data_IF_695569241233
#
_entry.id   IF_695569241233
#
_cell.length_a   1.000
_cell.length_b   1.000
_cell.length_c   1.000
_cell.angle_alpha   90.00
_cell.angle_beta   90.00
_cell.angle_gamma   90.00
#
_symmetry.space_group_name_H-M   'P 1'
#
loop_
_entity.id
_entity.type
_entity.pdbx_description
1 polymer ?
#
# COMPACT_ATOMS: atom_id res chain seq x y z
N UNK A 1 -58.78 -60.53 7.27
CA UNK A 1 -58.16 -59.93 5.76
C UNK A 1 -57.07 -58.62 6.23
N UNK A 2 -55.58 -59.20 6.01
CA UNK A 2 -54.92 -58.59 6.25
C UNK A 2 -54.36 -57.51 5.79
N UNK A 3 -53.81 -56.25 5.78
CA UNK A 3 -53.80 -55.03 4.74
C UNK A 3 -52.28 -54.82 4.07
N UNK A 4 -51.72 -55.40 3.05
CA UNK A 4 -50.68 -55.32 2.56
C UNK A 4 -49.86 -54.04 2.76
N UNK A 5 -48.31 -54.22 3.51
CA UNK A 5 -47.39 -52.78 3.83
C UNK A 5 -47.13 -53.25 1.94
N UNK A 6 -46.94 -51.61 1.60
CA UNK A 6 -46.20 -51.33 0.47
C UNK A 6 -44.59 -50.93 1.03
N UNK A 7 -43.76 -51.14 0.58
CA UNK A 7 -42.70 -50.84 0.97
C UNK A 7 -41.97 -49.81 -0.36
N UNK A 8 -41.95 -48.23 0.50
CA UNK A 8 -41.42 -47.33 -0.30
C UNK A 8 -39.67 -47.71 -0.85
N UNK A 9 -39.73 -47.28 -2.11
CA UNK A 9 -37.80 -47.20 -2.17
C UNK A 9 -37.24 -46.60 -1.66
N UNK A 10 -35.88 -47.06 -1.55
CA UNK A 10 -35.05 -45.79 -1.20
C UNK A 10 -34.83 -44.76 -1.78
N UNK A 11 -34.94 -43.67 -1.16
CA UNK A 11 -34.82 -42.23 -1.51
C UNK A 11 -33.44 -42.11 -1.17
N UNK A 12 -32.81 -41.53 -2.35
CA UNK A 12 -30.98 -41.23 -2.90
C UNK A 12 -31.32 -40.10 -1.67
N UNK A 13 -30.62 -39.49 -0.69
CA UNK A 13 -30.21 -38.28 -0.28
C UNK A 13 -29.62 -37.65 -1.36
N UNK A 14 -30.33 -36.67 -2.20
CA UNK A 14 -29.52 -35.48 -2.59
C UNK A 14 -28.75 -35.29 -1.47
N UNK A 15 -27.28 -35.11 -2.04
CA UNK A 15 -26.08 -34.35 -1.55
C UNK A 15 -26.97 -32.69 -2.01
N UNK A 16 -26.87 -32.01 -0.52
CA UNK A 16 -27.05 -30.28 -0.68
C UNK A 16 -25.51 -30.29 -1.49
N UNK A 17 -25.64 -28.72 -2.61
CA UNK A 17 -24.48 -28.72 -2.95
C UNK A 17 -24.18 -27.57 -1.50
N UNK A 18 -22.58 -27.87 -1.25
CA UNK A 18 -22.02 -27.45 -0.06
C UNK A 18 -22.38 -25.81 -0.13
N UNK A 19 -22.84 -25.54 1.25
CA UNK A 19 -22.99 -23.82 1.11
C UNK A 19 -21.54 -23.63 0.62
N UNK A 20 -21.14 -22.39 -0.04
CA UNK A 20 -19.60 -21.22 0.56
C UNK A 20 -19.57 -21.21 2.12
N UNK A 21 -18.43 -21.22 2.41
CA UNK A 21 -18.23 -21.43 3.54
C UNK A 21 -18.90 -20.45 4.56
N UNK A 22 -19.68 -21.19 5.62
CA UNK A 22 -20.88 -20.18 5.94
C UNK A 22 -21.08 -18.79 6.07
N UNK A 23 -22.20 -18.09 5.42
CA UNK A 23 -22.85 -17.00 5.54
C UNK A 23 -22.15 -16.13 6.55
N UNK A 24 -22.03 -16.56 7.83
CA UNK A 24 -21.30 -15.84 8.88
C UNK A 24 -20.16 -16.20 9.74
N UNK A 25 -19.58 -17.00 8.54
CA UNK A 25 -17.58 -16.94 8.77
C UNK A 25 -17.17 -15.75 9.19
N UNK A 26 -16.70 -15.27 10.47
CA UNK A 26 -15.65 -13.99 10.52
C UNK A 26 -14.48 -14.80 11.90
N UNK A 27 -14.11 -13.67 11.71
CA UNK A 27 -12.56 -14.27 12.48
C UNK A 27 -12.72 -13.71 13.98
N UNK A 28 -11.42 -14.02 14.85
CA UNK A 28 -11.22 -13.34 15.98
C UNK A 28 -10.76 -12.24 16.46
N UNK A 29 -11.91 -10.97 16.23
CA UNK A 29 -11.55 -9.79 16.25
C UNK A 29 -10.81 -9.56 17.52
N UNK A 30 -10.74 -9.85 19.05
CA UNK A 30 -10.51 -9.58 19.87
C UNK A 30 -9.08 -10.16 19.90
N UNK A 31 -8.62 -11.41 19.05
CA UNK A 31 -7.18 -11.47 18.99
C UNK A 31 -6.23 -11.20 18.22
N UNK A 32 -7.10 -10.59 16.75
CA UNK A 32 -6.51 -9.61 16.24
C UNK A 32 -6.04 -8.26 16.50
N UNK A 33 -6.95 -7.66 17.70
CA UNK A 33 -6.56 -6.31 18.10
C UNK A 33 -5.98 -6.81 19.38
N UNK A 34 -5.61 -7.67 19.70
CA UNK A 34 -5.04 -8.08 20.99
C UNK A 34 -3.26 -8.11 20.33
N UNK A 35 -3.45 -8.66 19.40
CA UNK A 35 -1.90 -8.70 18.36
C UNK A 35 -1.45 -7.46 17.57
N UNK A 36 -2.29 -6.70 17.31
CA UNK A 36 -1.99 -5.47 16.98
C UNK A 36 -1.28 -4.54 17.95
N UNK A 37 -1.82 -4.61 19.04
CA UNK A 37 -1.70 -3.78 20.72
C UNK A 37 -0.39 -4.54 21.43
N UNK A 38 0.08 -5.34 21.04
CA UNK A 38 1.53 -6.33 21.37
C UNK A 38 2.10 -5.90 20.43
N UNK A 39 2.08 -5.96 19.00
CA UNK A 39 2.95 -5.49 17.98
C UNK A 39 3.34 -4.00 18.58
N UNK A 40 2.54 -3.13 18.61
CA UNK A 40 2.77 -1.65 18.99
C UNK A 40 3.38 -1.85 20.15
N UNK A 41 3.80 -2.32 20.53
CA UNK A 41 4.63 -2.00 22.45
C UNK A 41 6.37 -2.40 21.45
N UNK A 42 6.27 -2.80 20.13
CA UNK A 42 7.91 -2.69 19.83
C UNK A 42 7.94 -1.76 19.22
N UNK A 43 9.08 -0.53 19.23
CA UNK A 43 9.75 0.87 18.88
C UNK A 43 8.50 1.91 18.77
N UNK A 44 8.43 1.69 20.49
CA UNK A 44 6.75 2.77 20.27
C UNK A 44 7.58 4.10 20.03
N UNK A 45 6.30 5.08 19.53
CA UNK A 45 6.21 6.23 18.86
C UNK A 45 6.77 7.42 20.57
N UNK A 46 6.95 8.31 20.53
CA UNK A 46 6.77 9.32 21.33
C UNK A 46 5.70 9.93 21.79
N UNK A 47 4.24 10.05 21.03
CA UNK A 47 3.39 10.57 20.93
C UNK A 47 2.35 9.70 21.04
N UNK A 48 2.95 8.58 21.01
CA UNK A 48 1.65 6.84 21.18
C UNK A 48 1.59 6.31 20.03
N UNK A 49 2.29 6.75 18.45
CA UNK A 49 2.22 5.62 17.94
C UNK A 49 3.77 4.63 17.82
N UNK A 50 4.53 4.43 16.62
CA UNK A 50 5.59 3.67 16.11
C UNK A 50 6.76 4.13 15.65
N UNK A 51 7.67 3.58 15.84
CA UNK A 51 8.93 4.12 15.38
C UNK A 51 9.86 2.63 14.78
N UNK A 52 9.25 1.86 14.36
CA UNK A 52 10.22 0.61 13.96
C UNK A 52 10.28 0.60 12.42
N UNK A 53 11.23 1.50 12.16
CA UNK A 53 11.49 1.52 10.66
C UNK A 53 12.78 0.39 10.88
N UNK A 54 12.58 -0.37 8.89
CA UNK A 54 12.69 -1.37 8.18
C UNK A 54 14.66 -1.57 8.97
N UNK A 55 14.89 -3.12 9.21
CA UNK A 55 15.86 -3.56 9.56
C UNK A 55 16.97 -2.53 10.63
N UNK A 56 16.20 -1.92 11.66
CA UNK A 56 16.56 -1.81 12.78
C UNK A 56 16.18 -2.78 14.32
N UNK A 57 16.72 -3.09 15.39
CA UNK A 57 16.57 -3.93 16.16
C UNK A 57 15.25 -4.04 16.90
N UNK A 58 14.16 -2.86 17.10
CA UNK A 58 12.92 -2.75 17.05
C UNK A 58 12.13 -3.62 15.65
N UNK A 59 12.63 -3.88 14.32
CA UNK A 59 12.18 -4.19 13.26
C UNK A 59 12.54 -5.89 13.61
N UNK A 60 13.42 -5.76 13.82
CA UNK A 60 14.56 -6.95 13.99
C UNK A 60 13.69 -8.17 15.14
N UNK A 61 12.95 -7.62 16.51
CA UNK A 61 11.90 -8.34 17.12
C UNK A 61 11.27 -7.80 16.95
N UNK A 62 9.94 -7.26 16.18
CA UNK A 62 8.80 -7.35 15.11
C UNK A 62 8.99 -8.41 14.69
N UNK A 63 9.58 -8.68 14.25
CA UNK A 63 9.88 -10.21 12.99
C UNK A 63 9.90 -11.26 13.79
N UNK A 64 10.38 -11.22 15.05
CA UNK A 64 11.26 -12.31 15.82
C UNK A 64 9.37 -12.67 16.61
N UNK A 65 8.86 -11.83 16.57
CA UNK A 65 7.44 -12.06 17.20
C UNK A 65 6.53 -12.65 16.58
N UNK A 66 6.10 -11.77 15.45
CA UNK A 66 5.44 -12.46 14.46
C UNK A 66 5.70 -14.20 13.82
N UNK A 67 7.23 -14.06 13.83
CA UNK A 67 7.84 -15.33 13.47
C UNK A 67 7.33 -16.91 14.43
N UNK A 68 7.32 -15.81 15.77
CA UNK A 68 7.06 -17.14 17.23
C UNK A 68 5.42 -17.28 16.74
N UNK A 69 4.12 -16.00 16.29
CA UNK A 69 3.19 -16.31 16.65
C UNK A 69 2.54 -17.33 14.84
N UNK A 70 3.73 -17.12 13.88
CA UNK A 70 3.37 -18.20 12.97
C UNK A 70 3.90 -19.39 13.46
N UNK A 71 4.71 -19.90 14.14
CA UNK A 71 5.34 -21.08 14.49
C UNK A 71 4.35 -21.67 15.41
N UNK A 72 3.61 -20.90 16.30
CA UNK A 72 2.77 -21.25 17.27
C UNK A 72 1.25 -21.55 16.92
N UNK A 73 1.06 -21.26 15.59
CA UNK A 73 -0.29 -21.28 14.63
C UNK A 73 -0.28 -22.13 13.74
N UNK A 74 1.28 -23.27 13.80
CA UNK A 74 1.68 -24.42 13.39
C UNK A 74 2.18 -24.05 11.17
N UNK A 75 2.81 -22.97 11.42
CA UNK A 75 2.79 -22.52 9.91
C UNK A 75 4.69 -22.54 9.55
N UNK A 76 4.44 -23.05 8.58
CA UNK A 76 6.46 -23.20 8.11
C UNK A 76 6.81 -21.55 7.56
N UNK A 77 8.00 -21.40 8.27
CA UNK A 77 8.58 -20.53 8.16
C UNK A 77 9.38 -20.19 6.62
N UNK A 78 9.37 -19.63 6.16
CA UNK A 78 10.43 -19.09 4.75
C UNK A 78 10.98 -17.66 4.85
N UNK A 79 12.31 -17.51 4.37
CA UNK A 79 12.72 -15.88 4.59
C UNK A 79 13.81 -15.84 3.08
N UNK A 80 13.13 -14.62 2.19
CA UNK A 80 14.57 -14.63 1.07
C UNK A 80 15.73 -13.62 1.30
N UNK A 81 16.45 -13.82 0.31
CA UNK A 81 17.26 -12.86 0.67
C UNK A 81 17.04 -11.32 0.89
N UNK A 82 16.04 -11.07 0.70
CA UNK A 82 15.33 -9.12 0.74
C UNK A 82 15.36 -9.54 2.36
N UNK A 83 15.09 -10.54 2.86
CA UNK A 83 14.28 -10.43 4.40
C UNK A 83 12.87 -10.53 4.11
N UNK A 84 12.12 -10.75 3.07
CA UNK A 84 10.95 -10.89 3.42
C UNK A 84 10.61 -11.87 3.77
N UNK A 85 9.57 -12.10 4.51
CA UNK A 85 8.97 -13.35 5.34
C UNK A 85 7.65 -13.82 4.95
N UNK A 86 8.02 -15.16 5.11
CA UNK A 86 6.34 -16.12 4.38
C UNK A 86 6.37 -17.11 5.22
N UNK A 87 5.03 -17.14 5.95
CA UNK A 87 4.19 -18.10 6.56
C UNK A 87 3.73 -18.67 5.98
N UNK A 88 3.87 -20.10 5.78
CA UNK A 88 2.82 -20.82 5.25
C UNK A 88 2.77 -22.22 5.55
N UNK A 89 0.99 -22.12 5.50
CA UNK A 89 -0.05 -23.13 5.84
C UNK A 89 -0.27 -23.85 4.60
N UNK A 90 -0.02 -25.44 4.35
CA UNK A 90 -0.06 -26.02 3.72
C UNK A 90 -1.94 -26.56 3.29
N UNK A 91 -1.97 -26.56 2.30
CA UNK A 91 -3.01 -27.08 1.09
C UNK A 91 -3.35 -28.20 1.63
N UNK A 92 -4.34 -28.79 0.96
CA UNK A 92 -4.53 -30.39 0.44
C UNK A 92 -3.88 -30.70 -0.85
N UNK A 93 -3.95 -29.53 -1.92
CA UNK A 93 -3.60 -30.05 -2.51
C UNK A 93 -1.65 -29.38 -2.73
N UNK A 94 -0.73 -30.30 -2.64
CA UNK A 94 0.86 -29.90 -3.04
C UNK A 94 1.25 -29.45 -3.92
N UNK A 95 0.80 -29.41 -5.34
CA UNK A 95 1.09 -28.75 -6.38
C UNK A 95 0.51 -27.68 -6.59
N UNK A 96 -0.62 -27.14 -6.31
CA UNK A 96 -1.46 -26.07 -6.36
C UNK A 96 -0.65 -24.86 -5.84
N UNK A 97 -0.47 -23.86 -6.70
CA UNK A 97 0.09 -22.47 -5.85
C UNK A 97 -0.84 -21.80 -4.93
N UNK A 98 0.17 -21.33 -4.30
CA UNK A 98 -0.16 -20.56 -2.97
C UNK A 98 -1.06 -19.26 -2.72
N UNK A 99 -2.07 -19.29 -2.44
CA UNK A 99 -2.80 -17.80 -2.07
C UNK A 99 -2.07 -16.78 -1.32
N UNK A 100 -1.85 -15.79 -1.51
CA UNK A 100 -0.51 -15.04 -0.73
C UNK A 100 -1.56 -13.88 0.43
N UNK A 101 -1.23 -13.26 1.07
CA UNK A 101 -2.22 -12.44 1.78
C UNK A 101 -0.71 -11.89 3.26
N UNK A 102 -0.68 -10.27 2.99
CA UNK A 102 0.50 -9.71 3.82
C UNK A 102 0.28 -8.42 3.50
N UNK A 103 1.29 -7.49 4.21
CA UNK A 103 1.73 -6.27 3.44
C UNK A 103 3.18 -6.05 4.33
N UNK A 104 3.22 -4.84 5.22
CA UNK A 104 4.68 -4.79 5.87
C UNK A 104 5.08 -4.40 7.35
N UNK A 105 5.69 -4.75 7.86
CA UNK A 105 5.99 -4.36 9.75
C UNK A 105 6.54 -3.09 9.95
N UNK A 106 7.62 -3.28 9.03
CA UNK A 106 8.54 -1.63 8.94
C UNK A 106 7.21 -0.12 8.85
N UNK A 107 7.38 1.05 9.93
CA UNK A 107 6.76 2.20 9.91
C UNK A 107 7.50 3.11 9.62
N UNK A 108 6.73 4.09 9.64
CA UNK A 108 7.56 5.81 9.47
C UNK A 108 8.36 5.74 10.58
N UNK A 109 9.35 7.29 10.62
CA UNK A 109 9.76 7.25 12.10
C UNK A 109 9.05 7.69 13.11
N UNK A 110 8.10 8.32 12.64
CA UNK A 110 6.61 8.80 13.11
C UNK A 110 5.50 8.26 12.95
N UNK A 111 5.69 7.14 12.56
CA UNK A 111 4.01 6.12 12.47
C UNK A 111 2.89 6.20 13.01
N UNK A 112 2.05 5.51 12.69
CA UNK A 112 0.90 4.68 13.45
C UNK A 112 0.94 3.69 14.00
N UNK A 113 0.61 2.71 13.93
CA UNK A 113 0.23 1.08 14.69
C UNK A 113 -0.09 0.21 13.81
N UNK A 114 -1.03 0.64 12.74
CA UNK A 114 -1.68 0.03 12.02
C UNK A 114 -1.45 -0.09 10.32
N UNK A 115 -0.55 1.46 9.70
CA UNK A 115 -0.02 1.02 8.73
C UNK A 115 0.74 -0.11 8.35
N UNK A 116 0.22 -0.76 7.00
CA UNK A 116 0.76 -2.43 6.78
C UNK A 116 0.78 -3.38 8.23
N UNK A 117 1.21 -3.10 9.20
CA UNK A 117 0.85 -3.88 10.27
C UNK A 117 -0.54 -4.92 10.58
N UNK A 118 -2.02 -4.19 10.38
CA UNK A 118 -2.86 -4.41 9.91
C UNK A 118 -2.97 -5.76 8.84
N UNK A 119 -2.46 -5.52 7.63
CA UNK A 119 -2.20 -6.65 6.47
C UNK A 119 -1.58 -7.55 6.90
N UNK A 120 -0.16 -7.58 7.82
CA UNK A 120 0.00 -8.65 8.02
C UNK A 120 -0.60 -10.08 9.36
N UNK A 121 -0.90 -9.25 10.05
CA UNK A 121 -1.60 -9.65 11.48
C UNK A 121 -3.36 -10.12 10.96
N UNK A 122 -3.77 -9.53 10.01
CA UNK A 122 -5.08 -10.09 9.35
C UNK A 122 -4.57 -11.23 8.74
N UNK A 123 -3.39 -11.52 8.06
CA UNK A 123 -3.25 -12.62 7.27
C UNK A 123 -3.61 -14.06 8.20
N UNK A 124 -2.25 -13.47 9.24
CA UNK A 124 -2.42 -14.57 10.47
C UNK A 124 -3.57 -14.66 11.24
N UNK A 125 -4.53 -13.73 11.44
CA UNK A 125 -5.30 -14.21 12.15
C UNK A 125 -6.65 -15.13 11.36
N UNK A 126 -6.34 -14.48 9.73
CA UNK A 126 -6.94 -15.42 8.66
C UNK A 126 -6.91 -17.42 9.43
N UNK A 127 -5.35 -17.34 9.01
CA UNK A 127 -5.09 -18.53 9.36
C UNK A 127 -4.88 -18.63 10.91
N UNK A 128 -5.34 -18.51 11.86
CA UNK A 128 -5.79 -19.00 13.34
C UNK A 128 -7.14 -19.48 13.58
N UNK A 129 -7.96 -18.33 12.62
CA UNK A 129 -9.56 -18.86 12.62
C UNK A 129 -9.81 -20.46 11.65
N UNK A 130 -9.14 -20.39 10.57
CA UNK A 130 -9.14 -21.83 9.88
C UNK A 130 -8.53 -22.32 10.82
N UNK A 131 -8.02 -22.66 11.39
CA UNK A 131 -7.36 -23.44 12.45
C UNK A 131 -8.18 -23.82 13.45
N UNK A 132 -8.95 -22.82 13.82
CA UNK A 132 -9.75 -23.18 15.18
C UNK A 132 -11.27 -23.95 14.42
N UNK A 133 -11.25 -23.35 13.57
CA UNK A 133 -12.24 -24.00 13.06
C UNK A 133 -11.91 -25.66 11.97
N UNK A 134 -10.96 -25.74 12.00
CA UNK A 134 -10.60 -27.06 11.07
C UNK A 134 -10.97 -26.80 9.75
N UNK A 135 -11.05 -25.54 9.26
CA UNK A 135 -11.11 -25.35 7.41
C UNK A 135 -10.31 -25.94 6.89
N UNK A 136 -10.12 -26.59 5.96
CA UNK A 136 -9.04 -27.11 5.15
C UNK A 136 -8.97 -26.49 3.76
N UNK A 137 -7.85 -26.02 3.09
CA UNK A 137 -8.17 -25.02 1.30
C UNK A 137 -7.19 -25.87 0.55
N UNK A 138 -7.98 -25.88 -0.81
CA UNK A 138 -7.10 -27.08 -1.57
C UNK A 138 -5.77 -25.65 -2.17
N UNK A 139 -5.77 -24.74 -2.59
CA UNK A 139 -4.13 -24.15 -2.30
C UNK A 139 -3.58 -23.77 -0.81
N UNK A 140 -2.09 -23.78 -1.16
CA UNK A 140 -1.73 -23.37 0.44
C UNK A 140 -1.96 -22.01 0.62
N UNK A 141 -1.89 -21.51 1.72
CA UNK A 141 -2.00 -20.03 2.14
C UNK A 141 -0.91 -19.43 3.22
N UNK A 142 -0.56 -18.06 2.06
CA UNK A 142 1.20 -17.42 2.53
C UNK A 142 0.72 -16.11 3.43
N UNK A 143 1.15 -15.73 4.61
CA UNK A 143 1.04 -14.74 5.16
C UNK A 143 2.19 -13.91 4.94
N UNK A 144 2.51 -12.79 4.29
CA UNK A 144 3.27 -12.60 4.03
C UNK A 144 4.17 -11.32 4.41
N UNK A 145 5.10 -10.90 4.90
CA UNK A 145 5.63 -9.85 5.86
C UNK A 145 7.03 -9.15 4.26
N UNK A 146 6.93 -7.71 3.70
CA UNK A 146 7.40 -6.94 3.03
C UNK A 146 8.57 -6.69 3.79
N UNK A 147 9.64 -6.79 3.26
CA UNK A 147 10.82 -5.77 3.88
C UNK A 147 10.92 -4.17 3.41
N UNK A 148 11.20 -3.53 3.93
CA UNK A 148 11.50 -1.88 3.50
C UNK A 148 10.08 -1.49 2.69
N UNK A 149 8.98 -1.45 2.80
CA UNK A 149 7.92 -0.83 2.32
C UNK A 149 8.02 0.85 2.38
N UNK A 150 7.62 1.22 3.44
CA UNK A 150 8.01 2.26 3.50
C UNK A 150 9.38 3.59 3.33
N UNK A 151 9.84 2.52 2.50
CA UNK A 151 11.66 3.53 2.69
C UNK A 151 11.95 4.45 3.15
N UNK A 152 11.65 4.81 4.31
CA UNK A 152 11.87 6.11 4.77
C UNK A 152 13.22 5.72 5.72
N UNK A 153 13.95 4.62 5.82
CA UNK A 153 15.63 4.68 6.05
C UNK A 153 16.14 3.69 4.55
N UNK A 154 15.73 3.41 3.99
CA UNK A 154 16.28 3.11 2.47
C UNK A 154 15.10 3.63 1.15
N UNK A 155 15.16 4.49 1.12
CA UNK A 155 15.03 5.06 -0.43
C UNK A 155 15.13 4.00 -1.70
N UNK A 156 14.30 3.65 -2.31
CA UNK A 156 12.93 4.07 -2.38
C UNK A 156 12.13 2.94 -1.48
N UNK A 157 10.57 3.70 -1.44
CA UNK A 157 9.37 2.69 -0.78
C UNK A 157 9.40 1.80 -1.53
N UNK A 158 8.77 0.57 -0.95
CA UNK A 158 8.62 -0.57 -1.55
C UNK A 158 9.75 -1.60 -2.10
N UNK A 159 10.64 -1.14 -1.59
CA UNK A 159 11.97 -1.79 -2.30
C UNK A 159 11.70 -3.47 -2.23
N UNK A 160 11.45 -4.21 -1.28
CA UNK A 160 11.78 -5.81 -2.07
C UNK A 160 10.63 -6.55 -2.65
N UNK A 161 9.78 -5.62 -2.26
CA UNK A 161 8.76 -6.27 -3.41
C UNK A 161 9.03 -5.75 -4.32
N UNK A 162 9.64 -4.93 -4.66
CA UNK A 162 9.77 -4.14 -6.20
C UNK A 162 11.01 -5.67 -6.70
N UNK A 163 12.17 -5.62 -5.97
CA UNK A 163 13.02 -6.83 -6.20
C UNK A 163 12.42 -8.31 -6.70
N UNK A 164 11.44 -8.42 -5.67
CA UNK A 164 10.67 -9.62 -5.73
C UNK A 164 10.32 -9.73 -6.96
N UNK A 165 9.64 -8.83 -7.38
CA UNK A 165 8.58 -8.78 -9.03
C UNK A 165 9.68 -8.62 -9.56
N UNK A 166 11.21 -8.30 -9.82
CA UNK A 166 11.77 -8.03 -11.01
C UNK A 166 11.86 -6.94 -11.37
N UNK A 167 11.67 -5.75 -10.75
CA UNK A 167 11.33 -4.39 -10.95
C UNK A 167 13.27 -3.57 -10.63
N UNK A 168 13.55 -4.37 -9.40
CA UNK A 168 14.47 -3.50 -9.21
C UNK A 168 15.54 -4.50 -9.27
N UNK A 169 16.89 -3.59 -8.90
CA UNK A 169 17.99 -5.06 -9.10
C UNK A 169 18.40 -5.91 -7.46
N UNK A 170 18.43 -6.62 -7.08
CA UNK A 170 18.72 -6.75 -5.38
C UNK A 170 20.04 -6.43 -5.82
N UNK A 171 21.06 -6.31 -6.26
CA UNK A 171 22.33 -5.82 -5.71
C UNK A 171 22.37 -4.33 -5.81
N UNK A 172 21.72 -3.68 -6.56
CA UNK A 172 21.80 -1.68 -6.45
C UNK A 172 20.44 -2.06 -5.13
N UNK A 173 19.71 -3.05 -4.68
CA UNK A 173 19.27 -2.59 -3.57
C UNK A 173 19.91 -2.38 -2.38
N UNK A 174 20.47 -3.78 -2.57
CA UNK A 174 21.74 -4.22 -0.97
C UNK A 174 23.01 -2.56 -1.04
N UNK A 175 22.75 -1.95 -2.27
CA UNK A 175 23.47 -0.95 -1.93
C UNK A 175 23.50 0.73 -1.33
N UNK A 176 21.35 0.72 -1.15
CA UNK A 176 20.87 1.51 -0.42
C UNK A 176 21.54 1.86 0.40
N UNK A 177 21.82 3.43 0.86
CA UNK A 177 22.51 3.16 2.32
C UNK A 177 21.40 4.64 3.17
N UNK A 178 21.45 4.42 4.23
CA UNK A 178 20.41 4.92 5.18
C UNK A 178 21.88 6.54 5.45
N UNK A 179 20.97 7.61 5.87
CA UNK A 179 20.76 8.67 6.32
C UNK A 179 22.75 8.68 7.76
N UNK A 180 22.79 7.64 8.03
CA UNK A 180 23.57 7.38 8.71
C UNK A 180 25.23 6.42 7.72
N UNK A 181 24.63 6.16 6.60
CA UNK A 181 25.51 5.75 5.66
C UNK A 181 25.35 4.66 5.71
N UNK A 182 24.62 3.44 6.34
CA UNK A 182 24.72 2.15 6.36
C UNK A 182 23.75 1.50 5.24
N UNK A 183 24.49 0.36 4.79
CA UNK A 183 23.64 -0.29 3.73
C UNK A 183 22.94 -1.62 4.39
N UNK A 184 21.99 -1.07 3.19
CA UNK A 184 20.44 -2.43 3.67
C UNK A 184 21.38 -3.71 3.63
N UNK A 185 22.17 -4.08 2.77
CA UNK A 185 22.48 -5.60 2.74
C UNK A 185 23.28 -6.22 3.67
N UNK A 186 24.12 -4.92 4.46
CA UNK A 186 24.78 -4.97 5.77
C UNK A 186 23.74 -5.05 7.12
N UNK A 187 22.79 -4.31 7.08
CA UNK A 187 21.91 -4.27 7.77
C UNK A 187 20.95 -5.21 8.17
N UNK A 188 21.20 -6.00 6.72
CA UNK A 188 20.05 -7.59 6.89
C UNK A 188 20.65 -8.55 7.49
N UNK A 189 22.19 -8.53 7.35
CA UNK A 189 22.88 -9.67 7.74
C UNK A 189 23.27 -8.88 9.60
N UNK A 190 23.39 -7.90 9.34
CA UNK A 190 23.08 -7.40 11.20
C UNK A 190 21.99 -7.88 11.83
N UNK A 191 21.13 -7.84 11.43
CA UNK A 191 19.61 -8.37 12.47
C UNK A 191 19.54 -9.90 12.15
N UNK A 192 20.31 -10.71 11.48
CA UNK A 192 20.25 -11.57 11.14
C UNK A 192 19.12 -12.28 10.03
N UNK A 193 18.21 -11.38 9.23
CA UNK A 193 16.77 -11.69 9.07
C UNK A 193 17.73 -11.76 6.90
N UNK A 194 18.66 -11.96 6.70
CA UNK A 194 19.10 -12.37 5.36
C UNK A 194 18.74 -13.88 4.76
N UNK A 195 17.28 -14.17 4.59
CA UNK A 195 16.86 -15.50 3.98
C UNK A 195 18.19 -15.90 3.15
N UNK A 196 18.26 -17.54 3.20
CA UNK A 196 18.73 -18.48 2.35
C UNK A 196 17.84 -18.50 0.89
N UNK A 197 16.77 -18.29 1.08
CA UNK A 197 15.95 -18.46 -0.27
C UNK A 197 15.87 -17.35 -1.38
N UNK A 198 16.20 -17.66 -2.44
CA UNK A 198 16.61 -16.70 -3.51
C UNK A 198 15.39 -15.80 -4.13
N UNK A 199 15.40 -14.62 -3.57
CA UNK A 199 14.11 -13.39 -4.08
C UNK A 199 13.67 -13.40 -5.32
N UNK A 200 12.26 -13.74 -5.39
CA UNK A 200 11.43 -14.04 -6.49
C UNK A 200 11.58 -15.04 -6.89
N UNK A 201 11.96 -16.36 -5.95
CA UNK A 201 11.62 -17.78 -6.49
C UNK A 201 10.02 -18.33 -6.38
N UNK A 202 9.55 -18.18 -5.78
CA UNK A 202 8.31 -17.66 -5.13
C UNK A 202 7.45 -18.14 -5.52
N UNK A 203 6.21 -18.53 -6.52
CA UNK A 203 5.16 -18.40 -7.45
C UNK A 203 3.89 -18.29 -6.48
N UNK A 204 3.06 -17.49 -6.99
CA UNK A 204 1.95 -16.95 -6.15
C UNK A 204 0.46 -17.22 -7.06
N UNK A 205 -0.61 -17.94 -6.85
CA UNK A 205 -1.72 -17.99 -7.49
C UNK A 205 -2.36 -17.17 -7.17
N UNK A 206 -2.30 -16.28 -6.11
CA UNK A 206 -2.95 -14.68 -6.27
C UNK A 206 -2.14 -14.05 -4.85
N UNK A 207 -2.40 -12.60 -5.07
CA UNK A 207 -2.01 -11.81 -3.36
C UNK A 207 -2.90 -10.80 -3.26
N UNK A 208 -3.53 -10.84 -1.72
CA UNK A 208 -4.34 -9.73 -1.58
C UNK A 208 -3.43 -8.81 0.07
N UNK A 209 -3.85 -7.51 -0.28
CA UNK A 209 -3.31 -7.06 0.78
C UNK A 209 -4.35 -5.91 1.30
N UNK A 210 -4.42 -6.55 2.67
CA UNK A 210 -5.55 -5.36 3.50
C UNK A 210 -4.85 -4.20 3.88
N UNK A 211 -4.90 -3.13 3.77
CA UNK A 211 -4.98 -1.81 4.03
C UNK A 211 -5.30 -0.77 5.07
N UNK A 212 -5.20 0.18 5.51
CA UNK A 212 -5.77 1.33 6.12
C UNK A 212 -6.14 2.13 4.34
N UNK A 213 -6.98 3.06 4.42
CA UNK A 213 -7.12 4.05 3.47
C UNK A 213 -6.15 4.79 3.54
N UNK A 214 -5.68 5.42 4.13
CA UNK A 214 -4.30 6.51 4.77
C UNK A 214 -4.91 7.94 3.98
N UNK A 215 -6.58 7.82 3.79
CA UNK A 215 -7.20 9.02 3.20
C UNK A 215 -8.81 9.00 4.29
N UNK A 216 -9.10 10.16 3.57
CA UNK A 216 -10.45 10.37 4.50
C UNK A 216 -11.65 10.03 4.25
N UNK A 217 -11.40 9.67 2.67
CA UNK A 217 -12.73 9.08 1.64
C UNK A 217 -14.03 8.25 2.57
N UNK A 218 -13.58 6.93 2.99
CA UNK A 218 -14.03 5.91 3.50
C UNK A 218 -15.21 6.29 4.85
N UNK A 219 -14.42 7.04 6.05
CA UNK A 219 -14.80 7.61 6.81
C UNK A 219 -15.93 8.85 6.73
N UNK A 220 -15.69 9.62 5.34
CA UNK A 220 -16.70 10.86 5.08
C UNK A 220 -17.82 10.08 4.38
N UNK A 221 -17.37 9.48 3.79
CA UNK A 221 -18.91 8.49 3.57
C UNK A 221 -19.71 7.48 3.85
N UNK A 222 -18.88 7.14 5.30
CA UNK A 222 -19.71 6.02 5.95
C UNK A 222 -19.62 4.96 5.76
N UNK A 223 -18.25 4.03 5.09
CA UNK A 223 -17.68 3.40 4.39
C UNK A 223 -16.97 2.46 5.10
N UNK A 224 -17.55 1.05 5.46
CA UNK A 224 -16.84 0.47 5.87
C UNK A 224 -15.47 -0.74 5.36
N UNK A 225 -15.56 -0.51 4.06
CA UNK A 225 -14.52 -1.10 2.99
C UNK A 225 -14.22 -0.60 2.00
N UNK A 226 -13.39 -0.38 2.00
CA UNK A 226 -12.71 0.06 0.35
C UNK A 226 -12.35 -0.98 -0.49
N UNK A 227 -13.10 -1.53 -1.92
CA UNK A 227 -12.38 -2.30 -2.65
C UNK A 227 -11.91 -1.92 -3.74
N UNK A 228 -10.68 -2.01 -3.38
CA UNK A 228 -9.22 -0.95 -4.45
C UNK A 228 -9.17 -1.55 -5.56
N UNK A 229 -9.76 -0.69 -6.72
CA UNK A 229 -9.91 -1.25 -8.00
C UNK A 229 -8.48 -0.54 -8.81
N UNK A 230 -7.69 0.50 -8.50
CA UNK A 230 -6.87 0.47 -8.90
C UNK A 230 -5.56 1.26 -7.83
N UNK A 231 -4.30 1.49 -7.75
CA UNK A 231 -3.98 2.39 -7.64
C UNK A 231 -3.53 3.81 -8.22
N UNK A 232 -3.10 4.78 -7.52
CA UNK A 232 -2.41 5.84 -7.99
C UNK A 232 -0.84 5.51 -9.26
N UNK A 233 -0.96 6.20 -10.38
CA UNK A 233 0.60 6.81 -10.65
C UNK A 233 0.37 7.97 -10.56
N UNK A 234 1.80 8.15 -11.08
CA UNK A 234 2.60 9.46 -10.30
C UNK A 234 3.51 10.36 -11.64
N UNK A 235 3.44 11.48 -11.56
CA UNK A 235 4.91 12.23 -12.45
C UNK A 235 5.16 13.23 -11.48
N UNK A 236 6.62 13.17 -11.15
CA UNK A 236 7.36 14.30 -10.66
C UNK A 236 7.94 15.15 -11.53
N UNK A 237 7.77 16.18 -11.88
CA UNK A 237 8.87 16.88 -12.46
C UNK A 237 9.32 18.09 -11.72
N UNK A 238 10.33 18.29 -11.91
CA UNK A 238 11.25 19.27 -11.74
C UNK A 238 10.85 20.52 -12.70
N UNK A 239 10.94 21.31 -12.07
CA UNK A 239 10.69 22.99 -12.56
C UNK A 239 11.68 24.18 -12.34
N UNK A 240 12.19 24.83 -13.82
CA UNK A 240 12.87 25.42 -13.12
C UNK A 240 13.01 26.97 -13.64
N UNK A 241 12.62 28.23 -12.50
CA UNK A 241 12.25 29.35 -13.07
C UNK A 241 13.09 30.06 -12.84
N UNK A 242 13.42 30.94 -13.79
CA UNK A 242 15.03 31.53 -13.95
C UNK A 242 14.12 33.12 -14.39
N UNK A 243 14.94 34.29 -13.57
CA UNK A 243 14.93 35.62 -13.52
C UNK A 243 15.62 36.71 -13.62
N UNK A 244 15.71 37.67 -12.91
CA UNK A 244 16.97 38.22 -12.84
C UNK A 244 17.55 38.64 -11.03
N UNK A 245 18.11 38.48 -10.52
CA UNK A 245 18.36 38.96 -8.93
C UNK A 245 18.85 40.78 -9.37
N UNK A 246 18.23 41.37 -8.26
CA UNK A 246 17.79 42.85 -8.03
C UNK A 246 17.17 43.42 -6.76
N UNK A 247 18.02 44.25 -6.41
CA UNK A 247 17.54 45.10 -5.40
C UNK A 247 16.01 45.59 -5.27
N UNK A 248 15.54 44.68 -3.82
CA UNK A 248 14.14 44.87 -4.21
C UNK A 248 13.19 46.25 -4.04
N UNK A 249 14.26 47.42 -2.91
CA UNK A 249 13.63 48.69 -3.11
C UNK A 249 14.16 49.86 -4.50
N UNK A 250 15.43 49.56 -4.98
CA UNK A 250 15.70 50.50 -6.28
C UNK A 250 15.32 50.21 -7.73
N UNK A 251 14.99 48.62 -7.87
CA UNK A 251 14.43 47.94 -9.12
C UNK A 251 13.06 48.71 -9.36
N UNK A 252 12.41 49.52 -10.98
CA UNK A 252 11.38 49.68 -10.94
C UNK A 252 10.51 48.55 -11.00
N UNK A 253 9.28 48.35 -10.68
CA UNK A 253 8.53 47.45 -11.24
C UNK A 253 8.57 46.58 -12.07
N UNK A 254 8.30 47.70 -13.83
CA UNK A 254 8.41 47.39 -15.00
C UNK A 254 9.29 47.07 -15.24
N UNK A 255 10.44 46.81 -14.38
CA UNK A 255 12.32 46.16 -14.87
C UNK A 255 12.39 44.95 -14.82
N UNK A 256 11.68 44.72 -13.35
CA UNK A 256 11.78 43.27 -12.94
C UNK A 256 11.52 42.07 -13.41
N UNK A 257 12.45 40.75 -13.64
CA UNK A 257 12.43 39.75 -13.77
C UNK A 257 12.39 38.62 -12.61
N UNK A 258 11.21 38.67 -11.63
CA UNK A 258 11.49 37.77 -10.65
C UNK A 258 10.74 36.69 -10.91
N UNK A 259 11.71 35.18 -10.67
CA UNK A 259 11.41 33.89 -10.69
C UNK A 259 10.52 33.65 -9.40
N UNK A 260 10.29 34.73 -8.49
CA UNK A 260 8.97 34.25 -7.65
C UNK A 260 7.39 34.44 -7.95
N UNK A 261 7.69 35.67 -9.49
CA UNK A 261 6.14 35.88 -9.82
C UNK A 261 6.18 34.66 -11.08
N UNK A 262 7.07 33.86 -11.31
CA UNK A 262 6.49 32.91 -12.29
C UNK A 262 6.49 31.86 -11.46
N UNK A 263 6.76 31.29 -10.10
CA UNK A 263 6.21 30.39 -9.30
C UNK A 263 5.14 30.51 -9.48
N UNK A 264 4.65 31.75 -8.40
CA UNK A 264 3.28 31.88 -8.25
C UNK A 264 1.80 31.48 -9.72
N UNK A 265 2.47 31.70 -10.52
CA UNK A 265 1.53 31.84 -12.06
C UNK A 265 1.71 30.12 -12.25
N UNK A 266 2.67 29.38 -12.03
CA UNK A 266 3.02 28.00 -12.30
C UNK A 266 1.91 27.16 -10.86
N UNK A 267 1.86 27.91 -9.99
CA UNK A 267 1.28 26.94 -9.00
C UNK A 267 0.08 27.22 -9.47
N UNK A 268 -0.51 28.25 -9.75
CA UNK A 268 -2.01 28.40 -9.86
C UNK A 268 -2.24 27.60 -10.95
N UNK A 269 -1.42 27.32 -12.13
CA UNK A 269 -1.83 26.79 -12.94
C UNK A 269 -1.69 24.90 -13.19
N UNK A 270 -0.83 24.79 -12.04
CA UNK A 270 -1.30 23.00 -11.57
C UNK A 270 -2.36 23.18 -11.15
N UNK A 271 -3.05 23.63 -9.73
CA UNK A 271 -3.75 23.65 -9.14
C UNK A 271 -5.27 23.75 -10.26
N UNK A 272 -4.75 24.25 -11.39
CA UNK A 272 -6.56 24.24 -12.44
C UNK A 272 -6.21 23.51 -13.25
N UNK A 273 -4.94 21.96 -13.53
CA UNK A 273 -4.99 21.45 -14.48
C UNK A 273 -5.43 20.64 -13.37
N UNK A 274 -5.01 20.43 -12.12
CA UNK A 274 -5.50 19.16 -11.36
C UNK A 274 -6.92 19.46 -11.27
N UNK A 275 -7.64 20.58 -11.01
CA UNK A 275 -9.31 20.61 -11.02
C UNK A 275 -10.07 20.19 -12.34
N UNK A 276 -9.18 20.55 -13.61
CA UNK A 276 -9.70 19.95 -14.65
C UNK A 276 -9.86 18.62 -15.10
N UNK A 277 -9.13 18.13 -14.55
CA UNK A 277 -9.11 16.55 -14.74
C UNK A 277 -10.03 15.35 -13.31
N UNK A 278 -10.76 16.61 -12.42
CA UNK A 278 -11.31 15.81 -11.36
C UNK A 278 -12.47 14.63 -11.92
N UNK A 279 -12.73 13.78 -11.29
CA UNK A 279 -12.40 13.08 -9.90
C UNK A 279 -11.04 12.50 -10.04
N UNK A 280 -10.35 12.06 -10.70
CA UNK A 280 -9.40 11.20 -11.31
C UNK A 280 -7.91 11.62 -11.37
N UNK A 281 -8.29 12.78 -10.78
CA UNK A 281 -6.60 13.33 -10.84
C UNK A 281 -6.43 14.38 -9.73
N UNK A 282 -5.17 14.22 -8.62
CA UNK A 282 -4.94 15.27 -8.04
C UNK A 282 -3.33 15.86 -8.20
N UNK A 283 -3.17 17.32 -7.66
CA UNK A 283 -1.74 17.77 -8.10
C UNK A 283 -1.24 18.97 -6.94
N UNK A 284 -0.20 18.82 -6.68
CA UNK A 284 0.34 19.77 -5.72
C UNK A 284 1.61 20.06 -6.13
N UNK A 285 2.68 21.51 -5.68
CA UNK A 285 4.07 21.68 -5.86
C UNK A 285 4.50 21.46 -3.80
N UNK A 286 5.28 20.68 -3.93
CA UNK A 286 5.76 19.83 -2.79
C UNK A 286 7.18 20.60 -1.88
N UNK A 287 7.83 21.01 -2.72
CA UNK A 287 9.40 21.58 -2.75
C UNK A 287 9.63 22.74 -3.50
N UNK A 288 9.89 23.57 -2.91
CA UNK A 288 10.62 25.02 -3.22
C UNK A 288 11.83 25.42 -2.99
N UNK A 289 12.60 25.42 -3.60
CA UNK A 289 14.05 26.49 -3.36
C UNK A 289 13.87 27.59 -4.16
N UNK A 290 14.20 29.05 -3.11
CA UNK A 290 14.44 30.36 -3.83
C UNK A 290 15.73 30.84 -3.86
N UNK A 291 16.55 31.33 -4.81
CA UNK A 291 17.63 31.86 -4.81
C UNK A 291 17.65 33.11 -5.44
N UNK A 292 18.58 34.22 -4.33
CA UNK A 292 19.43 34.09 -3.16
C UNK A 292 18.88 33.21 -2.02
N UNK A 293 17.39 33.74 -1.97
CA UNK A 293 16.71 33.48 -0.41
C UNK A 293 16.78 34.75 0.57
N UNK A 294 17.30 36.12 -0.43
CA UNK A 294 17.45 37.07 1.02
C UNK A 294 16.05 38.26 0.66
N UNK A 295 15.43 38.60 2.25
CA UNK A 295 14.61 39.75 2.18
C UNK A 295 14.77 40.76 1.19
N UNK A 296 15.68 41.61 0.43
CA UNK A 296 15.81 42.75 -0.14
C UNK A 296 16.50 42.05 -1.63
N UNK A 297 16.02 41.20 -1.93
CA UNK A 297 16.70 40.57 -3.63
C UNK A 297 15.94 40.11 -3.89
N UNK A 298 15.61 40.49 -5.05
CA UNK A 298 14.18 40.07 -5.90
C UNK A 298 14.64 38.14 -6.71
N UNK A 299 13.94 37.44 -6.62
CA UNK A 299 14.40 36.00 -6.87
C UNK A 299 15.10 36.09 -8.04
N UNK A 300 15.63 35.52 -8.38
CA UNK A 300 16.83 35.51 -9.77
C UNK A 300 16.36 33.76 -10.20
N UNK A 301 16.32 32.94 -9.17
CA UNK A 301 15.98 31.45 -9.72
C UNK A 301 15.05 30.68 -8.11
N UNK A 302 13.88 30.34 -9.26
CA UNK A 302 13.31 29.32 -8.37
C UNK A 302 13.34 27.70 -8.69
N UNK A 303 14.22 26.89 -8.03
CA UNK A 303 13.55 25.38 -8.60
C UNK A 303 12.29 24.91 -7.46
N UNK A 304 11.12 24.32 -8.11
CA UNK A 304 10.27 23.17 -7.38
C UNK A 304 9.86 21.62 -8.08
N UNK A 305 9.32 21.23 -7.32
CA UNK A 305 8.69 19.89 -7.76
C UNK A 305 7.35 19.71 -7.38
N UNK A 306 6.33 19.70 -9.13
CA UNK A 306 5.21 18.90 -9.22
C UNK A 306 5.39 17.92 -8.79
N UNK A 307 4.20 17.45 -8.37
CA UNK A 307 3.50 15.88 -8.10
C UNK A 307 2.19 15.73 -8.78
N UNK A 308 2.09 15.17 -9.62
CA UNK A 308 0.67 14.73 -10.37
C UNK A 308 0.44 13.53 -10.01
N UNK A 309 -0.71 13.00 -9.91
CA UNK A 309 -1.16 11.96 -9.39
C UNK A 309 -2.42 11.46 -10.60
N UNK A 310 -2.98 10.39 -10.96
CA UNK A 310 -4.16 9.60 -11.42
C UNK A 310 -3.80 8.60 -11.32
N UNK A 311 -5.13 8.12 -11.45
CA UNK A 311 -5.25 6.44 -11.95
C UNK A 311 -5.40 5.90 -12.94
N UNK A 312 -5.68 7.00 -13.71
CA UNK A 312 -5.90 6.66 -15.32
C UNK A 312 -4.68 7.27 -16.52
N UNK A 313 -3.80 6.43 -16.98
CA UNK A 313 -3.06 6.92 -17.29
C UNK A 313 -2.66 8.07 -18.47
N UNK A 314 -4.25 8.12 -19.20
CA UNK A 314 -3.93 9.11 -20.28
C UNK A 314 -4.42 10.67 -19.59
N UNK A 315 -4.99 10.22 -18.60
CA UNK A 315 -4.90 11.70 -17.75
C UNK A 315 -3.63 12.15 -17.14
N UNK A 316 -2.90 11.09 -16.54
CA UNK A 316 -1.79 11.98 -16.05
C UNK A 316 -0.31 12.15 -16.88
N UNK A 317 -0.59 11.63 -18.30
CA UNK A 317 -0.31 11.84 -19.54
C UNK A 317 -0.29 13.73 -19.90
N UNK A 318 -1.82 13.72 -19.95
CA UNK A 318 -2.52 14.96 -20.55
C UNK A 318 -1.75 15.75 -19.74
N UNK A 319 -1.61 15.69 -18.19
CA UNK A 319 -1.84 17.04 -17.16
C UNK A 319 -0.29 17.46 -17.25
N UNK A 320 0.80 16.40 -17.39
CA UNK A 320 2.10 16.67 -17.85
C UNK A 320 2.29 17.80 -19.21
N UNK A 321 1.27 17.16 -20.29
CA UNK A 321 1.27 17.49 -21.04
C UNK A 321 0.86 19.69 -21.23
N UNK A 322 -0.12 19.24 -20.46
CA UNK A 322 -0.58 20.86 -20.47
C UNK A 322 -0.21 21.55 -19.35
N UNK A 323 0.84 20.97 -18.66
CA UNK A 323 2.09 21.69 -17.58
C UNK A 323 2.89 22.46 -18.33
N UNK A 324 3.35 21.33 -19.31
CA UNK A 324 4.61 21.44 -20.15
C UNK A 324 4.36 22.55 -21.59
N UNK A 325 3.22 22.94 -22.09
CA UNK A 325 2.83 23.29 -22.88
C UNK A 325 2.47 24.82 -22.54
N UNK A 326 1.83 25.29 -21.46
CA UNK A 326 1.31 26.14 -20.75
C UNK A 326 2.39 27.28 -20.26
N UNK A 327 2.94 26.35 -19.00
CA UNK A 327 4.25 27.19 -18.21
C UNK A 327 5.24 27.82 -19.13
N UNK A 328 5.26 27.94 -20.34
CA UNK A 328 6.46 28.52 -20.96
C UNK A 328 6.10 29.89 -21.15
N UNK A 329 4.74 29.86 -21.94
CA UNK A 329 3.82 31.35 -21.81
C UNK A 329 3.61 31.94 -20.70
N UNK A 330 2.84 31.70 -19.96
CA UNK A 330 3.23 32.11 -18.35
C UNK A 330 4.12 33.07 -17.52
N UNK A 331 4.78 32.46 -18.14
CA UNK A 331 6.21 32.36 -17.29
C UNK A 331 7.04 33.62 -18.16
N UNK A 332 7.07 33.57 -19.53
CA UNK A 332 7.22 35.03 -20.28
C UNK A 332 6.51 35.54 -20.44
N UNK A 333 5.59 36.04 -20.05
CA UNK A 333 4.40 37.21 -19.89
C UNK A 333 5.15 38.19 -18.73
N UNK A 334 5.44 37.16 -17.05
CA UNK A 334 6.16 38.13 -16.55
C UNK A 334 7.31 38.28 -16.25
N UNK A 335 8.38 37.85 -17.55
CA UNK A 335 9.58 38.36 -17.83
C UNK A 335 10.57 37.28 -17.63
N UNK A 336 10.38 36.04 -17.37
CA UNK A 336 11.03 35.20 -16.67
C UNK A 336 10.84 33.86 -17.72
N UNK A 337 11.64 32.55 -17.68
CA UNK A 337 12.27 31.57 -18.09
C UNK A 337 11.67 30.59 -17.89
N UNK A 338 11.02 29.50 -18.06
CA UNK A 338 10.17 28.51 -17.69
C UNK A 338 11.41 27.44 -18.02
N UNK A 339 11.77 26.07 -17.16
CA UNK A 339 12.00 24.56 -17.84
C UNK A 339 11.78 23.78 -17.02
N UNK A 340 11.50 22.62 -17.33
CA UNK A 340 10.63 21.16 -17.02
C UNK A 340 11.22 20.20 -17.48
N UNK A 341 11.64 19.19 -16.19
CA UNK A 341 11.64 17.93 -16.55
C UNK A 341 11.08 16.58 -15.40
N UNK A 342 11.00 15.35 -16.33
CA UNK A 342 10.50 14.49 -15.54
C UNK A 342 11.43 13.51 -14.73
N UNK A 343 11.36 13.93 -13.17
CA UNK A 343 12.49 13.31 -12.55
C UNK A 343 11.85 12.05 -11.60
N UNK A 344 10.77 11.28 -11.72
CA UNK A 344 9.75 10.45 -11.41
C UNK A 344 8.40 9.68 -12.20
N UNK A 345 8.55 8.75 -12.39
CA UNK A 345 7.23 8.08 -13.29
C UNK A 345 7.05 6.84 -12.46
N UNK A 346 5.96 6.67 -12.36
CA UNK A 346 5.03 5.52 -11.98
C UNK A 346 3.93 5.10 -12.48
N UNK A 347 3.71 3.91 -13.22
CA UNK A 347 2.18 4.35 -14.30
C UNK A 347 1.46 3.55 -13.35
N UNK A 348 -0.18 4.37 -13.39
CA UNK A 348 -1.37 3.23 -12.45
C UNK A 348 -1.57 2.04 -12.92
N UNK A 349 -1.16 0.88 -11.37
CA UNK A 349 -1.67 -0.03 -11.39
C UNK A 349 -3.37 -0.22 -11.58
N UNK A 350 -3.85 -0.60 -12.43
CA UNK A 350 -5.20 -1.84 -12.35
C UNK A 350 -5.08 -2.85 -11.78
N UNK A 351 -5.74 -3.39 -11.00
CA UNK A 351 -5.84 -4.51 -9.95
C UNK A 351 -6.82 -5.42 -10.63
N UNK A 352 -6.63 -7.22 -10.72
CA UNK A 352 -7.03 -8.24 -10.83
C UNK A 352 -8.53 -7.66 -10.59
N UNK A 353 -9.38 -7.73 -11.91
CA UNK A 353 -10.94 -7.34 -11.88
C UNK A 353 -11.70 -8.99 -11.35
N UNK A 354 -10.97 -9.97 -11.62
CA UNK A 354 -11.61 -11.50 -11.14
C UNK A 354 -11.67 -11.32 -8.84
N UNK A 355 -10.47 -10.80 -8.54
CA UNK A 355 -10.29 -10.52 -7.45
C UNK A 355 -11.31 -9.35 -6.97
N UNK A 356 -11.08 -8.58 -7.26
CA UNK A 356 -11.57 -7.36 -6.94
C UNK A 356 -13.00 -7.78 -6.83
N UNK A 357 -13.58 -8.35 -8.00
CA UNK A 357 -15.15 -8.89 -7.62
C UNK A 357 -15.29 -9.89 -6.20
N UNK A 358 -14.05 -10.80 -5.79
CA UNK A 358 -14.42 -11.61 -4.72
C UNK A 358 -14.67 -10.50 -3.48
N UNK A 359 -13.76 -9.19 -3.41
CA UNK A 359 -13.66 -8.26 -2.36
C UNK A 359 -15.16 -8.06 -2.68
N UNK A 360 -15.64 -7.51 -3.37
CA UNK A 360 -16.91 -7.08 -3.05
C UNK A 360 -17.73 -8.05 -3.16
N UNK A 361 -18.02 -9.07 -3.37
CA UNK A 361 -19.17 -9.66 -3.28
C UNK A 361 -19.09 -10.46 -1.73
N UNK A 362 -17.81 -10.30 -0.89
CA UNK A 362 -17.38 -10.78 0.32
C UNK A 362 -18.20 -9.95 0.84
N UNK A 363 -17.75 -8.66 0.74
CA UNK A 363 -18.29 -7.30 1.40
C UNK A 363 -19.87 -7.24 1.41
N UNK A 364 -20.33 -7.69 0.09
CA UNK A 364 -22.44 -7.70 0.01
C UNK A 364 -22.47 -8.38 0.99
N UNK A 365 -21.70 -9.86 0.55
CA UNK A 365 -22.16 -11.21 1.12
C UNK A 365 -22.20 -11.33 3.34
N UNK A 366 -21.41 -10.63 3.51
CA UNK A 366 -21.15 -9.76 5.43
C UNK A 366 -22.29 -9.06 5.40
N UNK A 367 -22.68 -8.12 4.59
CA UNK A 367 -23.28 -6.75 4.60
C UNK A 367 -22.34 -6.09 5.16
N UNK A 368 -21.64 -6.00 4.90
CA UNK A 368 -20.64 -4.60 5.33
C UNK A 368 -20.69 -3.25 4.07
N UNK A 369 -21.11 -1.95 4.35
CA UNK A 369 -20.97 -0.93 3.73
C UNK A 369 -19.74 -0.45 2.82
N UNK A 370 -19.78 -0.70 1.44
CA UNK A 370 -18.62 -0.36 0.83
C UNK A 370 -19.00 0.54 -0.06
N UNK A 371 -17.77 0.68 -1.20
CA UNK A 371 -17.54 1.35 -2.79
C UNK A 371 -16.03 1.22 -2.89
N UNK A 372 -16.21 1.05 -4.07
CA UNK A 372 -15.29 1.09 -5.43
C UNK A 372 -14.30 2.59 -4.80
N UNK A 373 -12.65 2.08 -4.46
CA UNK A 373 -11.70 2.68 -4.36
C UNK A 373 -10.95 3.28 -4.80
N UNK A 374 -9.58 3.95 -5.15
CA UNK A 374 -8.35 3.88 -5.81
C UNK A 374 -7.47 4.34 -4.73
N UNK A 375 -6.54 4.02 -4.48
CA UNK A 375 -5.54 3.61 -3.47
C UNK A 375 -4.61 5.19 -4.00
N UNK A 376 -4.31 6.41 -3.16
CA UNK A 376 -3.81 7.40 -2.94
C UNK A 376 -2.66 7.00 -2.64
N UNK A 377 -1.93 6.31 -2.07
CA UNK A 377 -0.38 5.22 -2.12
C UNK A 377 0.13 4.69 -2.18
N UNK A 378 1.04 4.39 -2.34
CA UNK A 378 1.78 3.25 -3.24
C UNK A 378 1.75 2.19 -1.91
N UNK A 379 1.32 0.87 -2.51
CA UNK A 379 2.04 -1.00 -1.51
C UNK A 379 2.66 -1.63 -1.72
N UNK A 380 2.92 -2.15 -1.61
CA UNK A 380 3.50 -3.62 -2.35
C UNK A 380 3.22 -4.44 -3.17
N UNK A 381 1.66 -4.56 -3.47
CA UNK A 381 0.73 -5.08 -3.89
C UNK A 381 0.66 -4.14 -5.56
N UNK A 382 1.14 -3.08 -5.44
CA UNK A 382 1.45 -2.43 -6.63
C UNK A 382 2.71 -3.09 -7.96
N UNK A 383 3.29 -3.57 -6.83
CA UNK A 383 4.56 -4.67 -7.87
C UNK A 383 4.16 -5.64 -7.98
N UNK A 384 3.69 -6.27 -6.95
CA UNK A 384 3.08 -7.93 -7.17
C UNK A 384 2.28 -7.77 -8.07
N UNK A 385 1.26 -7.04 -8.39
CA UNK A 385 0.31 -7.17 -9.66
C UNK A 385 1.13 -7.17 -10.87
N UNK A 386 2.10 -6.58 -10.90
CA UNK A 386 3.19 -6.72 -12.37
C UNK A 386 3.25 -8.51 -12.52
N UNK A 387 3.33 -9.23 -12.05
CA UNK A 387 3.83 -10.85 -11.82
C UNK A 387 2.65 -11.71 -11.35
N UNK A 388 1.69 -10.99 -10.10
CA UNK A 388 1.23 -12.32 -10.34
C UNK A 388 -0.44 -11.17 -10.07
N UNK A 389 -1.78 -11.75 -10.25
CA UNK A 389 -3.17 -11.02 -10.19
C UNK A 389 -3.17 -10.92 -8.56
N UNK A 390 -3.57 -9.72 -8.40
CA UNK A 390 -3.52 -8.83 -7.16
C UNK A 390 -4.30 -8.07 -6.72
N UNK A 391 -4.93 -7.71 -5.41
CA UNK A 391 -6.11 -6.92 -5.23
C UNK A 391 -5.88 -6.64 -3.80
N UNK A 392 -6.54 -5.19 -3.38
CA UNK A 392 -6.50 -4.58 -2.09
C UNK A 392 -7.52 -4.79 -1.36
N UNK A 393 -7.74 -4.95 -0.32
CA UNK A 393 -8.98 -4.37 0.49
C UNK A 393 -8.72 -2.69 1.65
N UNK A 394 -9.56 -2.06 1.77
CA UNK A 394 -9.12 -1.19 2.56
C UNK A 394 -10.04 -1.06 3.71
N UNK A 395 -9.69 -0.40 4.83
CA UNK A 395 -10.94 -0.30 5.89
C UNK A 395 -10.26 1.53 5.95
N UNK A 396 -11.78 2.45 6.63
CA UNK A 396 -11.00 3.63 6.92
C UNK A 396 -9.77 3.44 8.21
N UNK A 397 -9.28 4.95 8.17
CA UNK A 397 -8.69 5.68 9.08
C UNK A 397 -9.16 6.86 9.58
N UNK A 398 -8.99 7.31 11.02
CA UNK A 398 -9.74 8.34 11.54
C UNK A 398 -9.31 9.76 11.18
N UNK A 399 -10.13 10.57 10.44
CA UNK A 399 -9.23 11.89 9.80
C UNK A 399 -8.33 11.84 8.72
N UNK A 400 -8.89 10.51 7.97
CA UNK A 400 -7.57 10.34 7.05
C UNK A 400 -6.25 10.38 7.42
N UNK A 401 -6.12 10.40 8.63
CA UNK A 401 -4.23 10.41 9.43
C UNK A 401 -3.45 8.97 9.34
N UNK A 402 -2.35 9.38 8.02
CA UNK A 402 -1.93 8.11 8.22
C UNK A 402 -0.17 8.94 8.18
N UNK A 403 0.81 7.58 8.19
CA UNK A 403 2.46 8.33 8.82
C UNK A 403 2.50 9.24 9.38
N UNK A 404 1.58 9.37 10.68
CA UNK A 404 1.32 10.42 11.75
C UNK A 404 0.91 9.58 13.55
N UNK A 405 2.06 9.67 14.08
CA UNK A 405 1.18 8.99 15.62
C UNK A 405 0.02 8.90 16.07
N UNK A 406 -0.44 9.63 15.61
CA UNK A 406 -2.27 9.99 16.33
C UNK A 406 -2.95 8.91 14.69
N UNK A 407 -2.12 8.07 13.99
CA UNK A 407 -3.23 7.28 13.37
C UNK A 407 -4.00 6.53 14.18
N UNK A 408 -4.79 6.33 13.62
CA UNK A 408 -6.60 5.44 14.62
C UNK A 408 -7.23 5.32 13.95
N UNK A 409 -7.53 3.66 14.08
CA UNK A 409 -8.63 3.02 13.49
C UNK A 409 -9.39 2.28 14.59
N UNK A 410 -10.47 1.67 14.10
CA UNK A 410 -11.88 1.22 15.23
C UNK A 410 -11.20 -0.17 15.28
N UNK A 411 -11.88 -1.03 16.44
CA UNK A 411 -11.52 -2.81 15.86
C UNK A 411 -12.24 -3.18 14.96
N UNK A 412 -13.78 -2.39 14.84
CA UNK A 412 -15.04 -2.41 13.88
C UNK A 412 -14.48 -3.06 12.59
N UNK A 413 -13.25 -1.63 12.18
CA UNK A 413 -12.53 -1.42 11.05
C UNK A 413 -11.75 -2.73 10.61
N UNK A 414 -10.90 -2.62 11.85
CA UNK A 414 -9.74 -3.48 11.40
C UNK A 414 -10.78 -5.27 11.15
N UNK A 415 -11.72 -5.13 12.33
CA UNK A 415 -12.95 -6.89 11.67
C UNK A 415 -12.96 -6.44 10.35
N UNK A 416 -13.91 -5.36 9.98
CA UNK A 416 -14.79 -5.64 8.67
C UNK A 416 -13.87 -5.74 7.84
N UNK A 417 -12.83 -4.90 7.68
CA UNK A 417 -11.66 -5.44 6.58
C UNK A 417 -10.91 -7.28 6.66
N UNK A 418 -10.62 -7.48 7.73
CA UNK A 418 -10.19 -8.44 7.55
C UNK A 418 -11.01 -9.70 7.83
N UNK A 419 -12.17 -9.37 7.79
CA UNK A 419 -13.70 -10.93 7.56
C UNK A 419 -13.61 -10.59 6.40
N UNK A 420 -13.80 -9.64 5.37
CA UNK A 420 -14.18 -9.30 3.96
C UNK A 420 -12.97 -9.84 3.51
N UNK A 421 -11.51 -9.72 3.51
CA UNK A 421 -10.19 -10.64 3.23
C UNK A 421 -10.23 -12.37 3.70
N UNK A 422 -10.72 -12.78 4.58
CA UNK A 422 -10.86 -14.02 5.02
C UNK A 422 -11.81 -14.73 3.53
N UNK A 423 -12.81 -13.93 3.59
CA UNK A 423 -13.93 -14.68 2.40
C UNK A 423 -13.59 -14.34 1.53
N UNK A 424 -12.56 -13.68 0.73
CA UNK A 424 -12.14 -13.80 -0.83
C UNK A 424 -10.79 -14.45 -0.62
N UNK A 425 -10.02 -14.39 -0.01
CA UNK A 425 -9.13 -15.26 0.81
C UNK A 425 -9.48 -16.77 0.35
N UNK A 426 -10.44 -17.41 1.08
CA UNK A 426 -11.20 -18.32 1.00
C UNK A 426 -11.77 -19.40 0.02
N UNK A 427 -12.45 -18.28 -1.08
CA UNK A 427 -12.88 -18.51 -2.29
C UNK A 427 -12.04 -18.75 -3.54
N UNK A 428 -10.16 -17.60 -3.29
CA UNK A 428 -10.06 -17.80 -3.95
C UNK A 428 -9.02 -19.23 -3.68
N UNK A 429 -8.30 -19.87 -2.29
CA UNK A 429 -8.00 -20.89 -2.05
C UNK A 429 -8.88 -21.93 -2.14
N UNK A 430 -9.72 -22.03 -2.48
CA UNK A 430 -11.17 -23.51 -2.60
C UNK A 430 -11.16 -24.05 -1.27
N UNK A 431 -12.01 -23.65 -0.90
CA UNK A 431 -12.37 -24.77 0.83
C UNK A 431 -12.54 -25.89 0.47
N UNK A 432 -12.23 -27.21 1.15
CA UNK A 432 -12.32 -28.48 0.88
C UNK A 432 -13.13 -29.22 1.54
N UNK A 433 -14.03 -29.88 1.52
CA UNK A 433 -14.68 -30.70 2.77
C UNK A 433 -14.24 -31.56 3.47
#
# INVERSE_FOLDING_TARGET
MPQAIVSLPNGKKASNPMAAPGENLKINSTRLWDSLMEMAKIGPGIAGGNNRQTLTDEDAEGRALFQSWCTTAGLTMGVDEMGNMFARRDGTDPEALPVYVGSHLDTQPTGGKYDGVLGVLAGLEIIRTLNDLDIRTKHPIVVTNWTNEEGTRFAPAMLASGVFAGVLSRDWAYDRVDAKGKRLGDELERIGWKGPEKVGARKMHAFFELHIEQGPILEAEGKQIGVVTHGQGLRWIECTVTGKGQHTGSTPMYMRRNAGRGLARVTELVHEIALHYQPNAVGAIGHIDVYPNSRNVIPEKVVFTVDFRSHVLETLEAMVEDLMSSAPGLCADVGVKFNAEVVGAFDPPAFDESLVARVRDAADRLGYSHMDIVSGAGHDACWINKVYPTTMVMCPCKDGLSHNEAEEITPDWARAGTDVLLHAVLETAEVVE
#
